data_IF_825975984318
#
_entry.id   IF_825975984318
#
_cell.length_a   1.000
_cell.length_b   1.000
_cell.length_c   1.000
_cell.angle_alpha   90.00
_cell.angle_beta   90.00
_cell.angle_gamma   90.00
#
_symmetry.space_group_name_H-M   'P 1'
#
loop_
_entity.id
_entity.type
_entity.pdbx_description
1 polymer ?
#
# COMPACT_ATOMS: atom_id res chain seq x y z
N UNK A 1 14.34 -5.90 14.85
CA UNK A 1 13.53 -4.89 15.46
C UNK A 1 12.75 -4.27 17.04
N UNK A 2 13.28 -3.53 17.56
CA UNK A 2 12.71 -3.19 18.56
C UNK A 2 10.93 -2.53 18.46
N UNK A 3 9.88 -3.65 19.08
CA UNK A 3 8.34 -3.16 19.97
C UNK A 3 8.10 -1.67 19.48
N UNK A 4 7.51 -1.26 18.29
CA UNK A 4 6.70 -0.01 18.59
C UNK A 4 5.64 -0.17 18.76
N UNK A 5 5.31 1.02 19.28
CA UNK A 5 4.02 1.33 19.80
C UNK A 5 3.11 2.31 18.56
N UNK A 6 1.75 1.96 18.65
CA UNK A 6 1.02 2.34 17.00
C UNK A 6 0.86 4.04 17.25
N UNK A 7 1.39 4.41 18.26
CA UNK A 7 1.30 5.82 18.53
C UNK A 7 3.32 6.47 17.51
N UNK A 8 4.15 5.77 18.33
CA UNK A 8 5.31 5.45 17.74
C UNK A 8 5.35 5.46 16.06
N UNK A 9 4.59 4.95 15.78
CA UNK A 9 4.63 3.93 14.18
C UNK A 9 3.99 5.44 13.34
N UNK A 10 2.79 6.38 13.81
CA UNK A 10 1.86 7.48 13.21
C UNK A 10 2.86 8.32 13.26
N UNK A 11 3.64 8.54 14.12
CA UNK A 11 4.87 10.05 14.66
C UNK A 11 5.84 9.85 13.18
N UNK A 12 6.81 8.57 12.99
CA UNK A 12 7.67 8.24 12.30
C UNK A 12 7.07 8.08 11.07
N UNK A 13 6.14 8.09 10.92
CA UNK A 13 5.60 7.90 9.20
C UNK A 13 4.98 9.30 8.82
N UNK A 14 4.78 9.99 10.04
CA UNK A 14 4.52 11.84 9.60
C UNK A 14 5.61 12.09 9.54
N UNK A 15 6.56 12.21 10.26
CA UNK A 15 8.16 12.92 9.60
C UNK A 15 8.66 12.40 8.91
N UNK A 16 8.42 11.07 8.16
CA UNK A 16 9.17 10.83 7.25
C UNK A 16 8.29 11.26 6.05
N UNK A 17 7.11 11.26 5.73
CA UNK A 17 5.94 11.48 4.74
C UNK A 17 6.70 13.37 4.07
N UNK A 18 6.45 14.36 5.84
CA UNK A 18 6.86 15.48 5.53
C UNK A 18 8.14 15.88 5.27
N UNK A 19 9.26 14.96 5.57
CA UNK A 19 10.76 15.09 4.80
C UNK A 19 10.71 14.69 3.05
N UNK A 20 9.60 13.97 2.94
CA UNK A 20 9.23 13.84 1.46
C UNK A 20 8.40 14.55 0.57
N UNK A 21 8.32 15.97 1.30
CA UNK A 21 7.45 17.25 1.02
C UNK A 21 6.18 16.43 0.52
N UNK A 22 5.24 15.83 1.14
CA UNK A 22 4.08 15.44 1.40
C UNK A 22 3.01 16.05 2.17
N UNK A 23 2.01 16.99 1.76
CA UNK A 23 1.46 17.56 2.68
C UNK A 23 0.41 16.33 3.72
N UNK A 24 0.08 16.95 4.83
CA UNK A 24 -0.89 15.64 5.19
C UNK A 24 -2.14 16.21 5.38
N UNK A 25 -3.22 15.25 4.46
CA UNK A 25 -4.57 15.33 4.19
C UNK A 25 -5.75 15.21 5.81
N UNK A 26 -6.44 15.65 6.16
CA UNK A 26 -7.07 15.55 7.37
C UNK A 26 -7.67 14.43 6.98
N UNK A 27 -8.24 13.45 7.97
CA UNK A 27 -8.94 12.35 7.80
C UNK A 27 -10.05 12.93 7.54
N UNK A 28 -10.85 11.80 6.13
CA UNK A 28 -12.45 12.03 5.97
C UNK A 28 -13.31 11.07 7.14
N UNK A 29 -14.20 11.43 7.25
CA UNK A 29 -15.43 11.13 7.85
C UNK A 29 -15.33 9.40 7.14
N UNK A 30 -15.28 8.62 8.30
CA UNK A 30 -15.47 7.18 8.21
C UNK A 30 -17.17 7.12 7.45
N UNK A 31 -18.21 7.70 7.90
CA UNK A 31 -18.96 7.76 6.89
C UNK A 31 -18.78 8.20 5.43
N UNK A 32 -19.12 7.36 4.42
CA UNK A 32 -18.78 7.72 3.39
C UNK A 32 -19.66 8.81 2.60
N UNK A 33 -18.90 9.10 1.42
CA UNK A 33 -19.70 11.01 1.18
C UNK A 33 -21.22 10.19 0.45
N UNK A 34 -22.30 10.65 -0.04
CA UNK A 34 -23.38 10.27 -0.34
C UNK A 34 -23.19 9.77 -1.80
N UNK A 35 -22.57 10.48 -2.78
CA UNK A 35 -21.96 9.56 -4.10
C UNK A 35 -21.25 8.29 -4.18
N UNK A 36 -21.18 8.22 -2.73
CA UNK A 36 -20.31 6.77 -2.74
C UNK A 36 -21.37 5.58 -2.99
N UNK A 37 -20.90 4.42 -3.67
CA UNK A 37 -21.40 3.09 -3.77
C UNK A 37 -21.37 2.60 -2.30
N UNK A 38 -20.66 2.68 -1.43
CA UNK A 38 -20.21 1.89 -0.42
C UNK A 38 -20.60 2.92 1.22
N UNK A 39 -21.36 2.66 2.49
CA UNK A 39 -21.81 3.17 3.54
C UNK A 39 -20.59 4.20 4.33
N UNK A 40 -19.36 2.95 4.06
CA UNK A 40 -18.24 3.28 5.23
C UNK A 40 -17.14 3.70 3.97
N UNK A 41 -16.06 4.51 4.71
CA UNK A 41 -14.81 4.41 3.68
C UNK A 41 -13.98 3.11 3.99
N UNK A 42 -13.63 2.58 2.86
CA UNK A 42 -13.44 1.21 2.82
C UNK A 42 -11.87 1.14 2.82
N UNK A 43 -11.71 2.40 2.37
CA UNK A 43 -9.96 2.75 1.89
C UNK A 43 -9.66 4.31 1.77
N UNK A 44 -8.22 4.41 2.19
CA UNK A 44 -8.02 5.78 2.22
C UNK A 44 -7.74 6.67 0.90
N UNK A 45 -7.79 5.57 0.17
CA UNK A 45 -8.58 6.26 -1.87
C UNK A 45 -9.52 6.95 -1.86
N UNK A 46 -10.57 6.20 -1.36
CA UNK A 46 -12.17 6.73 -1.52
C UNK A 46 -12.19 7.89 -1.95
N UNK A 47 -11.90 9.02 -0.82
CA UNK A 47 -11.97 10.42 -0.58
C UNK A 47 -11.32 10.66 -1.68
N UNK A 48 -10.57 10.28 -2.32
CA UNK A 48 -9.35 10.65 -3.49
C UNK A 48 -9.89 10.25 -4.51
N UNK A 49 -10.58 9.87 -5.29
CA UNK A 49 -10.97 9.22 -6.59
C UNK A 49 -11.20 10.24 -7.36
N UNK A 50 -11.78 11.55 -7.48
CA UNK A 50 -12.17 12.82 -8.56
C UNK A 50 -11.06 12.97 -8.45
N UNK A 51 -9.74 13.08 -7.94
CA UNK A 51 -8.42 13.89 -7.74
C UNK A 51 -7.67 12.26 -8.64
N UNK A 52 -7.55 11.42 -8.22
CA UNK A 52 -6.94 10.41 -9.14
C UNK A 52 -7.78 10.44 -10.59
N UNK A 53 -8.83 10.57 -10.63
CA UNK A 53 -9.50 10.93 -11.65
C UNK A 53 -9.07 12.18 -12.59
N UNK A 54 -8.39 13.39 -12.31
CA UNK A 54 -7.71 14.30 -13.01
C UNK A 54 -7.97 16.05 -12.55
N UNK A 55 -9.20 15.84 -11.29
CA UNK A 55 -9.32 16.76 -10.54
C UNK A 55 -8.01 16.97 -9.36
N UNK A 56 -7.61 18.71 -9.91
CA UNK A 56 -6.55 19.33 -8.77
C UNK A 56 -7.26 19.22 -7.41
N UNK A 57 -6.02 18.47 -6.20
CA UNK A 57 -6.42 18.66 -5.02
C UNK A 57 -5.93 19.88 -4.32
N UNK A 58 -6.80 20.30 -3.77
CA UNK A 58 -6.16 21.94 -3.11
C UNK A 58 -4.72 21.84 -2.14
N UNK A 59 -4.04 20.71 -1.63
CA UNK A 59 -3.34 20.54 -0.78
C UNK A 59 -2.05 20.55 -1.73
N UNK A 60 -2.21 20.19 -2.96
CA UNK A 60 -1.28 19.69 -4.15
C UNK A 60 -0.87 18.81 -4.77
N UNK A 61 0.12 17.85 -5.19
CA UNK A 61 0.05 16.23 -5.74
C UNK A 61 0.91 15.35 -4.57
N UNK A 62 1.28 15.70 -3.72
CA UNK A 62 2.26 14.72 -2.38
C UNK A 62 1.37 14.51 -1.43
N UNK A 63 0.40 13.69 -1.11
CA UNK A 63 -0.20 13.58 0.12
C UNK A 63 -0.05 12.49 1.02
N UNK A 64 -0.14 12.48 2.19
CA UNK A 64 -0.29 11.24 3.03
C UNK A 64 -1.77 11.27 4.24
N UNK A 65 -2.15 10.55 4.85
CA UNK A 65 -2.74 10.50 5.73
C UNK A 65 -2.86 9.08 6.35
N UNK A 66 -3.57 9.46 7.65
CA UNK A 66 -4.37 7.86 8.23
C UNK A 66 -5.37 8.08 8.05
N UNK A 67 -6.01 6.71 7.95
CA UNK A 67 -7.65 7.07 6.90
C UNK A 67 -8.35 5.87 7.92
N UNK A 68 -9.29 6.31 9.08
CA UNK A 68 -10.14 5.15 9.34
C UNK A 68 -10.94 4.74 8.28
N UNK A 69 -10.85 3.08 8.40
CA UNK A 69 -11.86 1.89 7.33
C UNK A 69 -12.65 1.10 8.17
N UNK A 70 -14.03 1.07 7.43
CA UNK A 70 -14.77 -0.29 7.87
C UNK A 70 -14.63 -1.43 6.34
N UNK A 71 -14.57 -2.35 6.84
CA UNK A 71 -14.27 -3.78 5.78
C UNK A 71 -14.98 -4.45 6.46
N UNK A 72 -15.85 -5.49 5.92
CA UNK A 72 -16.84 -6.47 6.32
C UNK A 72 -17.09 -7.57 5.34
N UNK A 73 -15.97 -7.41 4.56
CA UNK A 73 -16.27 -8.72 3.69
C UNK A 73 -15.53 -10.25 4.51
N UNK A 74 -14.81 -10.19 5.66
CA UNK A 74 -14.52 -11.35 5.95
C UNK A 74 -15.21 -11.05 7.59
N UNK A 75 -16.07 -10.58 7.77
CA UNK A 75 -16.80 -10.75 9.24
C UNK A 75 -17.31 -11.82 9.65
N UNK A 76 -16.98 -13.07 9.25
CA UNK A 76 -17.27 -14.42 9.46
C UNK A 76 -15.96 -14.67 9.78
N UNK A 77 -14.86 -14.23 9.35
CA UNK A 77 -13.50 -14.77 10.30
C UNK A 77 -12.66 -14.09 11.28
N UNK A 78 -13.43 -12.76 12.15
CA UNK A 78 -13.26 -12.29 12.94
C UNK A 78 -13.03 -13.28 14.20
N UNK A 79 -11.88 -12.70 14.79
CA UNK A 79 -11.76 -13.53 15.97
C UNK A 79 -10.44 -14.42 15.92
N UNK A 80 -9.72 -15.01 14.64
CA UNK A 80 -8.25 -15.17 14.69
C UNK A 80 -7.65 -14.03 14.73
N UNK A 81 -5.94 -14.19 14.43
CA UNK A 81 -4.99 -13.51 14.44
C UNK A 81 -4.87 -12.10 13.89
N UNK A 82 -5.37 -11.86 12.83
CA UNK A 82 -5.13 -11.48 11.55
C UNK A 82 -6.72 -10.64 11.00
N UNK A 83 -7.84 -10.97 10.63
CA UNK A 83 -9.13 -10.53 10.06
C UNK A 83 -9.51 -9.39 11.35
N UNK A 84 -9.77 -8.18 11.33
CA UNK A 84 -10.73 -6.68 11.37
C UNK A 84 -11.42 -6.47 10.40
N UNK A 85 -12.28 -6.03 10.98
CA UNK A 85 -13.59 -5.22 10.52
C UNK A 85 -12.87 -3.79 10.49
N UNK A 86 -12.47 -2.85 11.38
CA UNK A 86 -12.16 -1.21 11.97
C UNK A 86 -10.60 -1.67 11.98
N UNK A 87 -10.21 -0.56 11.13
CA UNK A 87 -8.81 -0.58 10.81
C UNK A 87 -8.23 1.11 10.48
N UNK A 88 -6.87 1.78 10.59
CA UNK A 88 -6.19 2.78 10.39
C UNK A 88 -5.64 2.19 9.20
N UNK A 89 -5.74 2.75 7.54
CA UNK A 89 -4.92 2.72 6.64
C UNK A 89 -3.97 3.93 6.30
N UNK A 90 -2.49 3.52 6.27
CA UNK A 90 -1.63 4.35 6.31
C UNK A 90 -1.31 4.89 4.80
N UNK A 91 -2.50 5.20 4.54
CA UNK A 91 -2.32 6.26 2.54
C UNK A 91 -1.14 7.23 2.38
N UNK A 92 -0.40 7.22 1.11
CA UNK A 92 0.42 7.80 0.88
C UNK A 92 0.30 7.60 -0.86
N UNK A 93 -0.16 9.20 -1.23
CA UNK A 93 -0.73 9.75 -2.73
C UNK A 93 0.41 10.46 -3.26
N UNK A 94 0.68 10.27 -4.82
CA UNK A 94 1.04 10.98 -5.80
C UNK A 94 0.02 10.73 -6.93
N UNK A 95 -0.55 12.73 -6.89
CA UNK A 95 -1.41 12.77 -7.99
C UNK A 95 -0.61 13.70 -8.99
N UNK A 96 -0.15 12.12 -9.88
CA UNK A 96 0.41 12.70 -11.27
C UNK A 96 1.75 13.41 -11.34
N UNK A 97 2.50 13.03 -9.92
CA UNK A 97 3.60 14.10 -9.94
C UNK A 97 5.15 12.79 -10.41
N UNK A 98 4.93 12.29 -9.05
CA UNK A 98 6.18 10.42 -9.09
C UNK A 98 4.99 9.48 -9.68
N UNK A 99 5.54 8.27 -9.93
CA UNK A 99 5.22 6.78 -10.13
C UNK A 99 5.89 5.96 -9.67
N UNK A 100 5.87 4.79 -10.03
CA UNK A 100 6.69 3.16 -9.79
C UNK A 100 7.93 3.51 -8.92
N UNK A 101 8.56 4.15 -9.81
CA UNK A 101 10.46 3.93 -9.01
C UNK A 101 9.98 4.74 -8.01
N UNK A 102 10.26 5.90 -7.68
CA UNK A 102 10.00 6.80 -6.76
C UNK A 102 9.09 5.93 -5.06
N UNK A 103 7.90 5.48 -5.85
CA UNK A 103 7.00 4.92 -4.54
C UNK A 103 7.61 3.39 -3.93
N UNK A 104 8.63 2.87 -5.19
CA UNK A 104 9.10 1.60 -4.45
C UNK A 104 10.02 2.22 -3.15
N UNK A 105 11.24 2.99 -3.57
CA UNK A 105 11.85 3.81 -2.84
C UNK A 105 11.54 4.20 -1.52
N UNK A 106 11.02 4.74 -1.66
CA UNK A 106 10.29 5.59 -0.15
C UNK A 106 9.37 4.50 0.53
N UNK A 107 8.70 3.28 -0.09
CA UNK A 107 8.40 2.41 0.52
C UNK A 107 9.48 1.01 1.13
N UNK A 108 10.37 0.82 0.98
CA UNK A 108 11.79 0.46 0.98
C UNK A 108 12.21 1.08 2.27
N UNK A 109 13.10 2.52 1.68
CA UNK A 109 13.55 3.57 2.91
C UNK A 109 12.19 3.55 4.36
N UNK A 110 11.25 3.94 4.00
CA UNK A 110 10.59 3.57 5.26
C UNK A 110 10.64 2.28 6.18
N UNK A 111 10.16 1.29 5.41
CA UNK A 111 10.32 0.20 6.39
C UNK A 111 11.52 -0.37 7.09
N UNK A 112 12.83 0.07 6.04
CA UNK A 112 14.01 -0.60 6.45
C UNK A 112 15.08 0.30 7.23
N UNK A 113 14.86 1.99 6.94
CA UNK A 113 15.74 2.71 7.47
C UNK A 113 14.73 3.81 8.51
N UNK A 114 13.54 3.45 8.37
CA UNK A 114 13.00 4.26 9.45
C UNK A 114 12.23 3.30 10.38
N UNK A 115 11.85 2.24 9.61
CA UNK A 115 10.68 1.25 11.26
C UNK A 115 12.34 -0.19 11.08
N UNK A 116 13.31 -0.02 10.67
CA UNK A 116 14.18 -1.07 10.59
C UNK A 116 13.51 -2.44 10.86
N UNK A 117 13.05 -2.64 9.71
CA UNK A 117 12.59 -3.93 8.95
C UNK A 117 13.77 -4.62 8.75
N UNK A 118 13.69 -5.58 9.21
CA UNK A 118 15.14 -6.79 8.36
C UNK A 118 15.06 -6.64 6.89
N UNK A 119 15.79 -6.39 6.17
CA UNK A 119 15.58 -6.44 4.61
C UNK A 119 15.96 -7.92 3.80
N UNK A 120 16.45 -8.68 4.91
CA UNK A 120 16.11 -10.58 4.62
C UNK A 120 15.35 -11.30 4.83
N UNK A 121 14.53 -10.21 5.49
CA UNK A 121 12.80 -10.97 5.34
C UNK A 121 11.61 -10.41 4.70
N UNK A 122 12.46 -9.52 3.94
CA UNK A 122 11.25 -8.84 2.72
C UNK A 122 11.39 -9.54 1.66
N UNK A 123 10.52 -9.98 0.90
CA UNK A 123 9.64 -10.07 0.09
C UNK A 123 8.95 -9.25 -1.27
N UNK A 124 8.69 -9.23 -2.32
CA UNK A 124 7.79 -8.29 -2.70
C UNK A 124 7.32 -9.24 -4.63
N UNK A 125 5.93 -8.96 -4.51
CA UNK A 125 5.27 -9.05 -5.94
C UNK A 125 4.99 -8.41 -6.82
N UNK A 126 5.07 -8.54 -7.79
CA UNK A 126 4.57 -7.62 -8.80
C UNK A 126 3.55 -8.37 -10.27
N UNK A 127 3.12 -7.63 -10.93
CA UNK A 127 2.18 -8.02 -11.81
C UNK A 127 2.60 -9.28 -13.06
N UNK A 128 2.47 -10.16 -13.22
CA UNK A 128 3.17 -10.92 -14.57
C UNK A 128 2.31 -10.93 -15.79
N UNK A 129 1.52 -9.62 -15.70
CA UNK A 129 1.07 -9.49 -17.10
C UNK A 129 -0.22 -10.57 -17.69
N UNK A 130 -0.96 -9.92 -18.70
CA UNK A 130 -2.40 -10.71 -18.97
C UNK A 130 -2.75 -9.91 -20.29
N UNK A 131 -3.47 -10.19 -20.99
CA UNK A 131 -3.84 -9.86 -22.34
C UNK A 131 -4.00 -8.32 -22.45
N UNK A 132 -4.36 -7.72 -21.11
CA UNK A 132 -4.98 -6.20 -20.73
C UNK A 132 -3.66 -5.02 -21.06
N UNK A 133 -2.81 -5.42 -19.97
CA UNK A 133 -1.76 -5.08 -19.50
C UNK A 133 -0.40 -6.04 -19.43
N UNK A 134 0.72 -5.28 -20.23
CA UNK A 134 1.65 -6.46 -19.80
C UNK A 134 1.87 -6.58 -18.16
N UNK A 135 3.46 -7.62 -18.37
CA UNK A 135 4.37 -7.85 -17.02
C UNK A 135 4.64 -6.83 -16.34
N UNK A 136 5.14 -6.17 -15.48
CA UNK A 136 5.50 -5.32 -15.30
C UNK A 136 7.53 -5.42 -14.31
N UNK A 137 8.27 -5.41 -15.40
CA UNK A 137 9.85 -5.68 -15.43
C UNK A 137 9.59 -4.28 -14.69
N UNK A 138 9.23 -3.25 -14.86
CA UNK A 138 9.85 -2.10 -14.27
C UNK A 138 9.61 -2.34 -12.91
N UNK A 139 8.86 -2.44 -12.09
CA UNK A 139 8.76 -2.53 -10.84
C UNK A 139 9.36 -3.17 -10.65
N UNK A 140 9.50 -4.58 -10.87
CA UNK A 140 10.33 -5.95 -10.27
C UNK A 140 12.51 -4.72 -10.30
N UNK A 141 12.76 -4.44 -11.15
CA UNK A 141 13.91 -3.37 -11.60
C UNK A 141 13.76 -2.09 -10.49
N UNK A 142 12.73 -1.83 -9.80
CA UNK A 142 12.80 -0.83 -9.22
C UNK A 142 13.05 -1.06 -7.74
N UNK A 143 12.28 -2.72 -7.30
CA UNK A 143 12.88 -2.98 -6.36
C UNK A 143 13.72 -3.67 -6.27
N UNK A 144 14.45 -4.46 -7.08
CA UNK A 144 15.60 -4.71 -7.27
C UNK A 144 16.81 -3.18 -7.19
N UNK A 145 17.17 -2.66 -7.64
CA UNK A 145 17.68 -1.55 -7.33
C UNK A 145 17.09 -0.47 -6.09
N UNK A 146 16.15 -0.71 -5.85
CA UNK A 146 15.72 -0.60 -4.13
C UNK A 146 16.78 -1.70 -3.15
N UNK A 147 17.14 -2.86 -3.41
CA UNK A 147 18.07 -3.53 -2.72
C UNK A 147 17.43 -4.71 -2.11
N UNK A 148 15.83 -5.14 -2.72
CA UNK A 148 15.18 -6.74 -3.01
C UNK A 148 15.94 -7.52 -3.68
N UNK A 149 16.43 -8.81 -3.34
CA UNK A 149 17.09 -9.52 -4.25
C UNK A 149 16.15 -10.19 -5.40
N UNK A 150 16.89 -10.86 -6.57
CA UNK A 150 16.07 -10.97 -7.61
C UNK A 150 14.84 -12.39 -7.46
N UNK A 151 15.70 -12.77 -6.34
CA UNK A 151 15.01 -14.13 -5.76
C UNK A 151 13.35 -14.56 -5.11
N UNK A 152 13.58 -12.62 -4.44
CA UNK A 152 12.15 -12.28 -3.39
C UNK A 152 11.65 -11.41 -4.38
N UNK A 153 11.34 -11.60 -5.23
CA UNK A 153 10.51 -10.65 -6.10
C UNK A 153 9.53 -11.67 -6.80
N UNK A 154 8.79 -12.11 -6.97
CA UNK A 154 7.66 -13.15 -7.31
C UNK A 154 6.55 -12.64 -8.74
N UNK A 155 6.69 -13.13 -9.63
CA UNK A 155 5.46 -12.50 -10.54
C UNK A 155 4.30 -13.00 -10.03
N UNK A 156 3.32 -12.66 -10.17
CA UNK A 156 2.06 -12.89 -9.77
C UNK A 156 0.66 -12.79 -10.79
N UNK A 157 -0.35 -13.67 -10.84
CA UNK A 157 -1.49 -13.37 -11.93
C UNK A 157 -2.31 -11.90 -11.27
N UNK A 158 -3.15 -11.60 -12.02
CA UNK A 158 -4.23 -10.86 -11.93
C UNK A 158 -5.10 -10.99 -10.37
N UNK A 159 -4.94 -11.53 -10.03
CA UNK A 159 -6.31 -12.97 -8.37
C UNK A 159 -4.81 -12.04 -7.73
N UNK A 160 -3.84 -11.58 -7.49
CA UNK A 160 -3.00 -11.33 -6.50
C UNK A 160 -2.00 -9.98 -7.02
N UNK A 161 -2.10 -9.38 -7.82
CA UNK A 161 -1.36 -8.11 -7.85
C UNK A 161 -2.42 -7.39 -9.68
N UNK A 162 -3.87 -7.43 -9.33
CA UNK A 162 -4.38 -6.54 -9.53
C UNK A 162 -5.69 -6.06 -8.51
N UNK A 163 -5.58 -4.44 -9.08
CA UNK A 163 -6.77 -4.07 -7.47
C UNK A 163 -7.63 -3.30 -8.59
N UNK A 164 -9.21 -3.67 -8.30
CA UNK A 164 -9.79 -2.60 -9.06
C UNK A 164 -11.09 -2.87 -7.88
N UNK A 165 -11.51 -1.37 -7.71
CA UNK A 165 -12.90 -1.39 -6.61
C UNK A 165 -14.07 -1.31 -6.69
N UNK A 166 -14.66 -1.63 -8.27
CA UNK A 166 -15.89 -1.88 -8.96
C UNK A 166 -15.55 -1.88 -10.21
N UNK A 167 -16.88 -1.75 -11.08
CA UNK A 167 -16.76 -2.50 -12.24
C UNK A 167 -16.28 -1.06 -13.01
N UNK A 168 -16.15 0.50 -12.86
CA UNK A 168 -16.43 1.32 -13.07
C UNK A 168 -15.23 2.37 -11.91
N UNK A 169 -14.34 2.64 -13.04
CA UNK A 169 -13.08 3.76 -11.97
C UNK A 169 -11.51 3.27 -12.20
N UNK A 170 -10.78 3.88 -11.24
CA UNK A 170 -9.52 3.60 -11.35
C UNK A 170 -9.05 2.26 -10.90
N UNK A 171 -8.61 1.75 -11.89
CA UNK A 171 -7.98 0.38 -11.58
C UNK A 171 -6.33 0.07 -12.06
N UNK A 172 -5.67 -1.28 -12.08
CA UNK A 172 -4.43 -1.17 -12.24
C UNK A 172 -3.46 -2.19 -11.71
N UNK A 173 -2.51 -2.50 -12.45
CA UNK A 173 -1.41 -3.79 -10.97
C UNK A 173 -0.88 -2.88 -10.18
N UNK A 174 -0.67 -3.61 -9.56
CA UNK A 174 0.14 -3.16 -8.00
C UNK A 174 0.96 -4.51 -7.74
N UNK A 175 1.86 -3.78 -6.47
CA UNK A 175 2.72 -4.23 -6.22
C UNK A 175 2.65 -4.82 -4.79
N UNK A 176 3.09 -5.96 -3.64
CA UNK A 176 2.93 -5.67 -2.57
C UNK A 176 4.21 -6.15 -1.87
N UNK A 177 4.39 -5.79 -0.33
CA UNK A 177 5.52 -5.87 0.15
C UNK A 177 4.65 -6.76 1.06
N UNK A 178 5.83 -8.07 1.84
CA UNK A 178 5.64 -9.39 2.32
C UNK A 178 6.88 -9.42 3.45
N UNK A 179 6.52 -9.40 4.75
CA UNK A 179 7.63 -9.56 5.68
C UNK A 179 7.20 -10.78 6.65
N UNK A 180 8.27 -11.76 6.69
CA UNK A 180 8.53 -12.76 7.81
C UNK A 180 8.28 -12.37 8.93
N UNK A 181 7.55 -13.27 9.82
CA UNK A 181 7.53 -13.17 10.95
C UNK A 181 8.42 -14.48 11.84
N UNK A 182 9.05 -14.13 12.76
CA UNK A 182 9.56 -15.43 13.15
C UNK A 182 11.00 -15.22 12.81
N UNK A 183 11.99 -16.42 13.13
CA UNK A 183 13.10 -16.49 13.33
C UNK A 183 13.92 -16.59 12.22
N UNK A 184 13.26 -17.26 10.73
CA UNK A 184 13.61 -17.35 9.67
C UNK A 184 14.09 -16.42 8.67
N UNK A 185 15.21 -16.34 8.26
CA UNK A 185 15.82 -15.80 7.29
C UNK A 185 14.91 -15.46 6.15
N UNK A 186 14.46 -16.67 5.83
CA UNK A 186 14.00 -16.54 3.77
C UNK A 186 12.57 -16.09 4.05
N UNK A 187 11.97 -15.43 3.22
CA UNK A 187 10.75 -15.27 2.53
C UNK A 187 9.92 -16.34 2.69
N UNK A 188 8.81 -16.51 2.71
CA UNK A 188 7.79 -17.84 2.55
C UNK A 188 8.24 -17.88 0.67
N UNK A 189 7.84 -19.03 0.97
CA UNK A 189 7.94 -19.74 -0.62
C UNK A 189 6.29 -19.15 -0.92
N UNK A 190 6.32 -18.54 -2.42
CA UNK A 190 4.97 -18.53 -3.00
C UNK A 190 3.87 -19.08 -3.66
N UNK A 191 4.84 -20.58 -3.74
CA UNK A 191 4.06 -21.71 -4.55
C UNK A 191 3.03 -22.43 -3.62
N UNK A 192 2.87 -21.74 -2.05
CA UNK A 192 2.19 -22.55 -1.30
C UNK A 192 1.42 -21.37 -0.12
N UNK A 193 0.71 -20.73 -0.82
CA UNK A 193 0.06 -19.46 -0.27
C UNK A 193 -1.24 -19.62 -1.35
#
# INVERSE_FOLDING_TARGET
MKPLKAQEIREKRHNFWLSKQHEHLPEASLIADKDSTALFNVAGMQPLIPYLAGKKHPLGTRLFNIQKCVRTVDIDEVGDNSHLTFFEMMGNWSLWEYFKKEAVQRSYEFLVHVLEFDPRKLAVTVFEGNADAPRDEFTAQAWEEAGIPKERISFLDASNNRWSPGPVGPCGSDTEIFYRVGNSEFPPEWSNV
#
